data_IF_045952959404
#
_entry.id   IF_045952959404
#
_cell.length_a   1.000
_cell.length_b   1.000
_cell.length_c   1.000
_cell.angle_alpha   90.00
_cell.angle_beta   90.00
_cell.angle_gamma   90.00
#
_symmetry.space_group_name_H-M   'P 1'
#
loop_
_entity.id
_entity.type
_entity.pdbx_description
1 polymer ?
#
# COMPACT_ATOMS: atom_id res chain seq x y z
N UNK A 1 -33.87 -3.69 7.35
CA UNK A 1 -32.67 -5.10 7.35
C UNK A 1 -31.32 -4.30 6.83
N UNK A 2 -30.54 -4.80 8.11
CA UNK A 2 -29.29 -3.96 7.96
C UNK A 2 -28.25 -4.89 7.17
N UNK A 3 -27.57 -4.17 5.92
CA UNK A 3 -26.43 -5.01 5.62
C UNK A 3 -25.16 -4.75 6.33
N UNK A 4 -24.54 -6.07 6.81
CA UNK A 4 -23.47 -6.37 7.34
C UNK A 4 -22.19 -5.36 6.94
N UNK A 5 -21.79 -4.49 6.63
CA UNK A 5 -20.36 -4.18 6.41
C UNK A 5 -19.02 -4.69 5.91
N UNK A 6 -18.65 -5.05 5.34
CA UNK A 6 -17.10 -5.99 5.25
C UNK A 6 -16.04 -4.83 5.53
N UNK A 7 -15.33 -5.52 6.73
CA UNK A 7 -14.73 -4.77 7.45
C UNK A 7 -13.40 -4.30 6.58
N UNK A 8 -13.20 -3.27 6.72
CA UNK A 8 -12.41 -2.51 5.06
C UNK A 8 -11.54 -1.38 5.61
N UNK A 9 -9.99 -1.54 5.78
CA UNK A 9 -9.23 -0.60 5.84
C UNK A 9 -9.42 0.56 4.59
N UNK A 10 -9.46 1.36 4.90
CA UNK A 10 -9.83 2.67 4.25
C UNK A 10 -8.90 3.80 4.64
N UNK A 11 -7.70 4.23 3.54
CA UNK A 11 -6.91 5.56 3.67
C UNK A 11 -6.96 6.13 2.69
N UNK A 12 -6.33 7.43 3.07
CA UNK A 12 -6.52 8.23 1.75
C UNK A 12 -6.11 9.57 1.82
N UNK A 13 -5.64 10.29 0.75
CA UNK A 13 -4.64 11.59 0.71
C UNK A 13 -5.02 12.43 -0.58
N UNK A 14 -4.40 13.65 -0.21
CA UNK A 14 -4.65 14.33 -1.71
C UNK A 14 -2.84 14.86 -1.62
N UNK A 15 -2.45 14.25 -3.13
CA UNK A 15 -0.71 14.36 -3.72
C UNK A 15 -1.30 15.06 -4.58
N UNK A 16 0.16 16.41 -4.46
CA UNK A 16 -0.49 17.46 -5.31
C UNK A 16 0.86 16.99 -6.30
N UNK A 17 0.73 15.93 -7.09
CA UNK A 17 1.11 15.79 -8.33
C UNK A 17 0.05 15.28 -9.41
N UNK A 18 0.07 15.30 -11.12
CA UNK A 18 -0.51 14.43 -11.50
C UNK A 18 -1.08 12.96 -11.38
N UNK A 19 -1.94 12.60 -11.91
CA UNK A 19 -2.34 11.48 -11.33
C UNK A 19 -1.38 10.61 -12.94
N UNK A 20 -0.97 10.42 -13.52
CA UNK A 20 -0.24 9.52 -14.02
C UNK A 20 0.57 9.18 -13.31
N UNK A 21 1.38 10.29 -12.71
CA UNK A 21 2.81 10.07 -11.45
C UNK A 21 2.39 9.40 -10.35
N UNK A 22 1.27 9.64 -9.72
CA UNK A 22 0.45 9.28 -8.51
C UNK A 22 0.84 7.55 -8.63
N UNK A 23 0.23 7.19 -10.10
CA UNK A 23 -0.56 5.98 -10.45
C UNK A 23 0.48 4.84 -10.92
N UNK A 24 1.89 5.85 -11.50
CA UNK A 24 3.19 5.30 -12.10
C UNK A 24 3.92 4.92 -10.76
N UNK A 25 3.77 5.67 -9.38
CA UNK A 25 4.10 5.28 -8.46
C UNK A 25 4.27 3.77 -7.74
N UNK A 26 3.43 3.58 -8.01
CA UNK A 26 3.05 2.00 -7.33
C UNK A 26 3.06 0.75 -8.45
N UNK A 27 2.60 0.95 -9.80
CA UNK A 27 2.86 0.06 -10.71
C UNK A 27 5.01 -0.23 -10.93
N UNK A 28 5.58 0.93 -10.96
CA UNK A 28 6.53 0.82 -11.02
C UNK A 28 8.01 0.78 -9.37
N UNK A 29 8.03 -0.47 -9.30
CA UNK A 29 9.30 -0.48 -8.08
C UNK A 29 10.44 0.44 -8.40
N UNK A 30 10.80 0.47 -9.46
CA UNK A 30 11.47 1.82 -9.53
C UNK A 30 11.47 2.97 -8.81
N UNK A 31 9.90 3.38 -8.34
CA UNK A 31 9.96 4.44 -7.45
C UNK A 31 9.23 4.03 -6.69
N UNK A 32 8.21 2.88 -6.62
CA UNK A 32 7.52 2.35 -4.92
C UNK A 32 8.96 2.59 -3.69
N UNK A 33 9.64 1.68 -4.42
CA UNK A 33 11.13 1.05 -3.47
C UNK A 33 11.61 2.58 -2.36
N UNK A 34 10.84 3.79 -2.92
CA UNK A 34 11.75 4.88 -2.20
C UNK A 34 10.91 5.61 -0.55
N UNK A 35 9.48 4.54 -1.04
CA UNK A 35 8.95 4.48 0.39
C UNK A 35 8.09 3.74 0.67
N UNK A 36 8.04 2.30 0.26
CA UNK A 36 7.39 1.22 0.37
C UNK A 36 8.34 -0.20 0.76
N UNK A 37 8.16 -0.74 -0.32
CA UNK A 37 9.00 -1.84 -0.06
C UNK A 37 10.70 -1.64 -0.74
N UNK A 38 11.57 -2.74 -0.14
CA UNK A 38 12.57 -2.29 -0.77
C UNK A 38 13.25 -2.59 -1.91
N UNK A 39 12.21 -3.90 -2.59
CA UNK A 39 12.86 -4.89 -3.48
C UNK A 39 11.29 -5.57 -3.83
N UNK A 40 11.46 -5.37 -5.37
CA UNK A 40 10.18 -6.39 -6.20
C UNK A 40 10.82 -7.40 -7.22
N UNK A 41 10.48 -8.27 -7.81
CA UNK A 41 10.49 -9.12 -9.04
C UNK A 41 10.16 -8.46 -10.04
N UNK A 42 9.51 -7.71 -9.93
CA UNK A 42 8.87 -6.93 -11.24
C UNK A 42 7.43 -5.59 -11.11
N UNK A 43 7.59 -5.58 -12.17
CA UNK A 43 6.39 -4.47 -12.54
C UNK A 43 4.81 -5.21 -12.00
N UNK A 44 3.86 -4.15 -11.73
CA UNK A 44 2.50 -4.21 -11.44
C UNK A 44 2.27 -4.75 -12.66
N UNK A 45 1.44 -6.02 -13.17
CA UNK A 45 0.78 -6.35 -14.17
C UNK A 45 -0.37 -7.49 -14.21
N UNK A 46 -1.14 -7.38 -14.99
CA UNK A 46 -2.57 -8.32 -14.92
C UNK A 46 -2.30 -9.16 -14.65
N UNK A 47 -2.82 -10.25 -14.00
CA UNK A 47 -2.29 -12.00 -13.96
C UNK A 47 -0.98 -12.05 -13.99
N UNK A 48 -0.09 -11.18 -13.39
CA UNK A 48 0.85 -11.26 -13.32
C UNK A 48 1.18 -11.50 -11.31
N UNK A 49 1.65 -12.44 -11.10
CA UNK A 49 2.41 -12.72 -9.19
C UNK A 49 3.64 -11.98 -9.44
N UNK A 50 3.75 -10.96 -8.57
CA UNK A 50 5.25 -10.32 -8.12
C UNK A 50 5.82 -10.66 -6.43
N UNK A 51 6.96 -10.83 -6.62
CA UNK A 51 7.35 -10.76 -4.64
C UNK A 51 7.62 -9.47 -4.38
N UNK A 52 7.19 -8.70 -3.43
CA UNK A 52 7.85 -7.11 -2.95
C UNK A 52 8.77 -8.22 -1.64
N UNK A 53 9.31 -7.59 -1.38
CA UNK A 53 10.53 -7.91 -0.47
C UNK A 53 11.08 -6.89 0.59
N UNK A 54 10.68 -6.88 2.19
CA UNK A 54 11.39 -5.69 2.99
C UNK A 54 12.34 -6.22 3.65
N UNK A 55 13.66 -5.72 3.05
CA UNK A 55 14.90 -6.58 2.68
C UNK A 55 15.81 -6.69 4.54
N UNK A 56 15.57 -5.55 5.15
CA UNK A 56 15.68 -5.35 6.25
C UNK A 56 14.91 -6.03 7.12
N UNK A 57 13.84 -6.77 7.58
CA UNK A 57 13.20 -7.39 8.01
C UNK A 57 13.75 -9.34 7.34
N UNK A 58 14.00 -9.43 6.21
CA UNK A 58 13.84 -10.58 5.89
C UNK A 58 12.35 -11.43 5.37
N UNK A 59 11.44 -10.27 4.82
CA UNK A 59 10.02 -10.73 5.33
C UNK A 59 10.01 -10.13 3.60
N UNK A 60 9.23 -11.00 3.09
CA UNK A 60 8.21 -10.89 1.53
C UNK A 60 7.09 -11.42 1.48
N UNK A 61 6.16 -11.07 0.25
CA UNK A 61 4.87 -11.61 0.32
C UNK A 61 4.86 -11.42 -1.36
N UNK A 62 3.79 -12.37 -1.88
CA UNK A 62 3.08 -12.38 -2.59
C UNK A 62 2.25 -11.13 -3.25
N UNK A 63 2.23 -10.78 -4.42
CA UNK A 63 1.31 -9.68 -5.02
C UNK A 63 0.77 -10.27 -6.09
N UNK A 64 -0.60 -10.74 -6.36
CA UNK A 64 -0.97 -10.93 -7.51
C UNK A 64 -1.89 -9.70 -8.05
N UNK A 65 -1.75 -8.92 -9.11
CA UNK A 65 -2.59 -7.82 -9.92
C UNK A 65 -3.45 -8.66 -10.42
N UNK A 66 -4.64 -8.17 -9.77
CA UNK A 66 -6.24 -8.51 -10.65
C UNK A 66 -6.36 -7.58 -11.62
N UNK A 67 -5.99 -6.60 -11.81
CA UNK A 67 -7.02 -5.61 -12.63
C UNK A 67 -6.68 -4.74 -12.59
N UNK A 68 -5.89 -3.60 -13.65
CA UNK A 68 -4.96 -1.70 -13.93
C UNK A 68 -5.91 -1.87 -14.84
N UNK A 69 -6.69 -0.31 -14.49
CA UNK A 69 -7.15 0.88 -15.29
C UNK A 69 -6.03 1.63 -14.91
N UNK A 70 -5.37 2.11 -16.41
CA UNK A 70 -4.67 3.01 -16.41
C UNK A 70 -4.90 4.52 -15.71
N UNK A 71 -4.25 5.11 -14.77
CA UNK A 71 -4.50 6.46 -14.11
C UNK A 71 -5.82 6.41 -13.43
N UNK A 72 -6.36 5.28 -12.73
CA UNK A 72 -7.60 5.15 -12.17
C UNK A 72 -7.74 4.19 -11.11
N UNK A 73 -7.32 2.79 -11.19
CA UNK A 73 -7.55 1.78 -10.40
C UNK A 73 -6.42 0.68 -10.50
N UNK A 74 -6.12 0.34 -9.64
CA UNK A 74 -5.23 -1.13 -9.60
C UNK A 74 -5.49 -2.01 -8.13
N UNK A 75 -6.14 -3.29 -8.87
CA UNK A 75 -6.67 -3.90 -7.78
C UNK A 75 -5.82 -5.33 -7.65
N UNK A 76 -5.29 -5.60 -6.51
CA UNK A 76 -4.50 -6.46 -6.39
C UNK A 76 -4.65 -7.60 -5.13
N UNK A 77 -4.36 -8.71 -4.84
CA UNK A 77 -4.44 -9.76 -3.70
C UNK A 77 -3.02 -9.79 -2.92
N UNK A 78 -2.92 -9.56 -2.02
CA UNK A 78 -1.50 -10.09 -0.89
C UNK A 78 -1.96 -10.60 0.20
N UNK A 79 -0.80 -11.69 0.58
CA UNK A 79 -0.57 -11.84 1.84
C UNK A 79 -1.45 -13.55 2.31
N UNK A 80 -1.40 -14.34 2.95
CA UNK A 80 -1.73 -15.57 3.58
C UNK A 80 -2.19 -15.72 4.70
N UNK A 81 -3.76 -15.95 4.78
CA UNK A 81 -4.47 -15.68 3.61
C UNK A 81 -5.02 -14.27 2.75
N UNK A 82 -5.04 -14.67 1.71
CA UNK A 82 -4.97 -13.51 1.07
C UNK A 82 -5.84 -12.44 1.36
N UNK A 83 -5.59 -11.39 1.00
CA UNK A 83 -6.47 -10.10 1.20
C UNK A 83 -6.48 -9.30 0.09
N UNK A 84 -7.30 -8.39 -0.41
CA UNK A 84 -7.45 -7.23 -1.72
C UNK A 84 -7.13 -5.91 -0.95
N UNK A 85 -5.95 -5.42 -2.02
CA UNK A 85 -5.46 -4.03 -1.54
C UNK A 85 -6.09 -3.29 -3.18
N UNK A 86 -6.86 -2.30 -2.80
CA UNK A 86 -7.09 -1.75 -3.73
C UNK A 86 -6.60 -0.25 -3.84
N UNK A 87 -6.31 0.74 -4.92
CA UNK A 87 -5.86 1.87 -5.45
C UNK A 87 -6.77 2.38 -6.10
N UNK A 88 -7.26 3.31 -5.50
CA UNK A 88 -8.01 4.50 -6.30
C UNK A 88 -7.36 6.00 -6.63
N UNK A 89 -7.45 6.14 -7.71
CA UNK A 89 -7.02 7.32 -8.04
C UNK A 89 -7.69 8.43 -9.25
N UNK A 90 -8.16 9.43 -8.01
CA UNK A 90 -9.02 10.46 -8.92
C UNK A 90 -8.36 12.12 -8.71
N UNK A 91 -8.41 12.18 -10.63
CA UNK A 91 -7.58 13.54 -10.73
C UNK A 91 -8.40 14.29 -10.41
N UNK A 92 -8.02 15.76 -9.75
CA UNK A 92 -8.97 16.76 -9.21
C UNK A 92 -8.66 17.81 -10.28
N UNK A 93 -9.08 18.64 -9.91
CA UNK A 93 -9.67 20.05 -10.76
C UNK A 93 -8.42 20.64 -10.78
N UNK A 94 -7.19 20.42 -9.64
CA UNK A 94 -6.21 21.81 -9.72
C UNK A 94 -5.19 20.89 -10.06
N UNK A 95 -5.11 19.32 -11.06
CA UNK A 95 -4.37 18.92 -11.45
C UNK A 95 -3.68 17.86 -10.50
N UNK A 96 -3.73 17.98 -9.28
CA UNK A 96 -3.44 17.17 -8.53
C UNK A 96 -4.04 15.78 -8.46
N UNK A 97 -4.08 14.71 -7.11
CA UNK A 97 -4.58 13.41 -7.45
C UNK A 97 -5.01 13.21 -5.46
N UNK A 98 -6.31 12.59 -5.93
CA UNK A 98 -6.55 12.01 -4.50
C UNK A 98 -6.57 10.59 -4.51
N UNK A 99 -6.02 9.81 -4.01
CA UNK A 99 -5.53 8.98 -3.21
C UNK A 99 -6.22 8.25 -2.34
N UNK A 100 -7.05 7.06 -2.75
CA UNK A 100 -7.55 6.55 -1.75
C UNK A 100 -7.18 4.49 -1.65
N UNK A 101 -6.49 3.89 -0.79
CA UNK A 101 -6.36 2.58 -0.62
C UNK A 101 -7.17 2.16 0.40
N UNK A 102 -8.13 0.78 -0.19
CA UNK A 102 -8.36 0.13 0.47
C UNK A 102 -7.92 -1.12 0.53
N UNK A 103 -8.22 -2.00 1.92
CA UNK A 103 -7.62 -3.07 1.99
C UNK A 103 -9.27 -3.82 2.57
N UNK A 104 -9.09 -5.53 1.90
CA UNK A 104 -10.58 -5.84 2.47
C UNK A 104 -10.49 -7.41 2.25
N UNK A 105 -11.14 -8.14 2.93
CA UNK A 105 -11.61 -9.74 2.55
C UNK A 105 -10.99 -10.59 3.95
N UNK A 106 -10.78 -9.81 4.85
CA UNK A 106 -10.07 -10.11 5.91
C UNK A 106 -10.94 -12.00 6.66
N UNK A 107 -10.37 -12.91 6.70
CA UNK A 107 -10.74 -14.36 7.05
C UNK A 107 -10.12 -14.30 8.52
N UNK A 108 -10.89 -13.34 9.65
CA UNK A 108 -10.65 -13.23 10.76
C UNK A 108 -11.30 -12.40 11.52
N UNK A 109 -11.42 -13.07 13.07
CA UNK A 109 -12.88 -12.47 13.91
C UNK A 109 -12.39 -11.58 15.05
N UNK A 110 -13.08 -10.49 15.45
CA UNK A 110 -12.95 -10.44 16.98
C UNK A 110 -11.64 -9.97 17.12
N UNK A 111 -11.00 -10.04 18.11
CA UNK A 111 -9.74 -9.25 18.34
C UNK A 111 -8.67 -9.52 17.29
N UNK A 112 -8.32 -10.49 16.45
CA UNK A 112 -7.93 -10.76 15.55
C UNK A 112 -8.08 -9.87 14.25
N UNK A 113 -9.02 -9.68 13.95
CA UNK A 113 -9.82 -8.63 13.04
C UNK A 113 -9.51 -7.39 13.31
N UNK A 114 -9.93 -6.72 14.52
CA UNK A 114 -9.46 -5.80 15.10
C UNK A 114 -7.87 -5.37 14.55
N UNK A 115 -7.08 -6.19 15.70
CA UNK A 115 -5.76 -6.04 15.37
C UNK A 115 -5.15 -6.09 14.01
N UNK A 116 -5.82 -6.87 12.85
CA UNK A 116 -5.34 -6.36 11.70
C UNK A 116 -5.89 -5.56 10.95
N UNK A 117 -6.91 -4.71 11.52
CA UNK A 117 -7.55 -3.55 10.80
C UNK A 117 -6.57 -1.95 11.37
N UNK A 118 -6.16 -2.18 12.35
CA UNK A 118 -5.87 -1.51 13.08
C UNK A 118 -4.73 -1.34 12.76
N UNK A 119 -3.57 -2.37 12.21
CA UNK A 119 -1.89 -2.61 12.25
C UNK A 119 -2.10 -2.16 10.57
N UNK A 120 -3.09 -2.61 9.89
CA UNK A 120 -2.82 -2.11 8.44
C UNK A 120 -3.27 -0.54 7.95
N UNK A 121 -4.36 0.10 8.64
CA UNK A 121 -3.96 1.29 8.68
C UNK A 121 -3.28 1.99 8.77
N UNK A 122 -2.66 1.97 9.85
CA UNK A 122 -1.50 2.72 10.26
C UNK A 122 -0.08 2.37 9.11
N UNK A 123 -0.28 0.88 9.01
CA UNK A 123 0.66 0.86 7.75
C UNK A 123 0.12 1.62 6.23
N UNK A 124 -0.71 1.53 5.31
CA UNK A 124 -1.42 2.07 4.55
C UNK A 124 -1.04 3.72 4.69
N UNK A 125 -1.32 4.27 6.00
CA UNK A 125 -0.85 5.49 6.09
C UNK A 125 0.31 5.85 5.87
N UNK A 126 1.59 5.18 6.66
CA UNK A 126 2.74 5.61 6.46
C UNK A 126 2.90 5.25 5.24
N UNK A 127 2.54 4.50 3.95
CA UNK A 127 3.10 4.27 2.91
C UNK A 127 2.49 6.02 1.91
N UNK A 128 1.19 5.76 2.47
CA UNK A 128 0.82 6.95 1.79
C UNK A 128 1.36 8.41 2.05
N UNK A 129 2.08 8.63 2.98
CA UNK A 129 2.36 10.04 3.85
C UNK A 129 4.08 9.97 3.48
N UNK A 130 4.64 8.74 3.20
CA UNK A 130 6.01 8.61 2.42
C UNK A 130 5.78 9.04 0.89
N UNK A 131 4.68 8.35 0.18
CA UNK A 131 4.54 8.72 -0.99
C UNK A 131 4.54 10.01 -1.57
N UNK A 132 3.77 10.81 -0.46
CA UNK A 132 3.76 12.97 -0.55
C UNK A 132 4.76 13.14 0.08
N UNK A 133 5.87 12.87 0.49
CA UNK A 133 6.80 13.54 0.57
C UNK A 133 7.91 12.73 -0.52
N UNK A 134 7.98 12.23 -0.99
CA UNK A 134 8.68 11.71 -1.92
C UNK A 134 8.66 12.21 -3.45
N UNK A 135 7.06 12.26 -3.90
CA UNK A 135 6.49 12.88 -5.05
C UNK A 135 6.48 14.42 -5.34
N UNK A 136 5.98 14.70 -3.71
CA UNK A 136 6.03 16.39 -3.83
C UNK A 136 7.49 16.84 -3.56
N UNK A 137 8.08 16.15 -2.73
CA UNK A 137 9.37 16.90 -2.29
C UNK A 137 10.66 16.42 -2.59
N UNK A 138 10.62 15.33 -3.11
CA UNK A 138 11.89 14.29 -3.53
C UNK A 138 12.80 13.70 -2.07
N UNK A 139 11.96 13.55 -0.90
CA UNK A 139 12.79 13.19 -0.09
C UNK A 139 12.10 11.76 0.56
N UNK A 140 12.81 10.86 0.68
CA UNK A 140 12.43 10.13 1.37
C UNK A 140 12.96 9.90 2.88
N UNK A 141 11.65 9.97 3.62
CA UNK A 141 12.12 10.03 4.96
C UNK A 141 12.05 8.63 5.43
N UNK A 142 12.42 7.86 4.96
CA UNK A 142 12.37 6.42 6.15
C UNK A 142 11.26 5.68 6.94
N UNK A 143 10.24 5.87 6.43
CA UNK A 143 9.12 5.84 7.47
C UNK A 143 8.89 4.54 7.79
N UNK A 144 9.07 3.68 6.56
CA UNK A 144 8.98 2.10 7.21
C UNK A 144 10.22 1.21 7.92
N UNK A 145 11.27 1.61 7.80
CA UNK A 145 11.93 1.55 8.70
C UNK A 145 11.99 1.99 10.03
N UNK A 146 11.83 3.36 9.92
CA UNK A 146 11.85 3.97 11.25
C UNK A 146 10.51 3.78 12.07
N UNK A 147 9.71 3.52 11.59
CA UNK A 147 8.06 3.07 12.26
C UNK A 147 8.56 1.49 13.13
N UNK A 148 9.36 0.72 12.62
CA UNK A 148 10.04 -0.45 13.09
C UNK A 148 11.25 -0.74 13.08
N UNK A 149 11.87 0.21 14.32
CA UNK A 149 13.33 -0.54 14.10
C UNK A 149 13.94 -1.55 14.51
N UNK A 150 14.75 -1.98 13.69
CA UNK A 150 15.10 -3.46 13.84
C UNK A 150 15.31 -3.91 15.32
N UNK A 151 16.16 -2.93 15.98
CA UNK A 151 16.79 -3.02 17.53
C UNK A 151 15.13 -3.21 18.11
N UNK A 152 14.04 -2.20 17.88
CA UNK A 152 13.47 -2.71 18.55
C UNK A 152 12.31 -3.61 18.81
N UNK A 153 11.89 -4.19 17.53
CA UNK A 153 11.32 -5.61 17.27
C UNK A 153 12.41 -6.97 17.43
N UNK A 154 13.49 -6.88 17.54
CA UNK A 154 14.35 -7.77 17.71
C UNK A 154 14.70 -7.86 19.37
N UNK A 155 14.18 -7.05 20.27
CA UNK A 155 14.18 -7.15 21.39
C UNK A 155 12.12 -7.07 21.96
N UNK A 156 11.20 -7.17 20.96
CA UNK A 156 9.94 -6.97 21.10
C UNK A 156 9.06 -8.01 21.32
N UNK A 157 10.08 -9.35 21.90
CA UNK A 157 9.62 -10.91 21.76
C UNK A 157 9.85 -11.10 23.01
#
# INVERSE_FOLDING_TARGET
MSQEKIPTVEVQMKIRRPVSEVFQAFIDPAITTHFWFTRSSGKLEVGKTVTWEWEMYQISTSVLTKEIQADKFISTEWGNPATTVDYIFQSLSDGSTYLIIKNYGFELEGEELISAIKDNTGGFTTVIDGLKAYLEHGIRLNLIGDKFPKEVMDHGN
#
